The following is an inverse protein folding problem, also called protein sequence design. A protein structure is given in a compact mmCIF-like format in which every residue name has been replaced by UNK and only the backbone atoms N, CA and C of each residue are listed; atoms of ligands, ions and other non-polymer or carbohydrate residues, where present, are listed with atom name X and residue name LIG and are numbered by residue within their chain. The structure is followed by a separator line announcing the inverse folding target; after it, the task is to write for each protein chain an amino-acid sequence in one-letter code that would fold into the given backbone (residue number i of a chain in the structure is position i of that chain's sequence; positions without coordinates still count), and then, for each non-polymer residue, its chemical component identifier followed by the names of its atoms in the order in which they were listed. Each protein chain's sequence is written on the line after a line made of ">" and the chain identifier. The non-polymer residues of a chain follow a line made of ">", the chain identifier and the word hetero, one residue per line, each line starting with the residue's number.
data_IF_916979564582
#
_entry.id   IF_916979564582
#
_cell.length_a   1.000
_cell.length_b   1.000
_cell.length_c   1.000
_cell.angle_alpha   90.00
_cell.angle_beta   90.00
_cell.angle_gamma   90.00
#
_symmetry.space_group_name_H-M   'P 1'
#
loop_
_entity.id
_entity.type
_entity.pdbx_description
1 polymer ?
#
# COMPACT_ATOMS: atom_id res chain seq x y z
N UNK A 1 -17.86 14.72 6.97
CA UNK A 1 -18.43 14.21 5.71
C UNK A 1 -17.77 14.62 4.49
N UNK A 2 -18.21 16.05 4.23
CA UNK A 2 -17.80 16.57 2.69
C UNK A 2 -16.16 16.26 2.50
N UNK A 3 -15.30 16.22 3.80
CA UNK A 3 -13.62 16.21 3.29
C UNK A 3 -13.45 14.68 3.46
N UNK A 4 -14.58 14.05 3.87
CA UNK A 4 -13.76 12.64 3.75
C UNK A 4 -14.16 11.89 2.08
N UNK A 5 -15.82 12.47 1.36
CA UNK A 5 -15.83 12.06 -0.06
C UNK A 5 -15.20 13.29 -0.96
N UNK A 6 -14.49 14.67 -0.66
CA UNK A 6 -13.29 15.03 -1.49
C UNK A 6 -12.22 14.05 -1.21
N UNK A 7 -11.60 13.52 -0.26
CA UNK A 7 -10.51 12.61 -0.10
C UNK A 7 -10.56 11.17 -1.29
N UNK A 8 -11.71 10.91 -0.88
CA UNK A 8 -12.05 9.56 -2.01
C UNK A 8 -12.01 10.02 -2.90
N UNK A 9 -12.26 11.33 -3.73
CA UNK A 9 -12.31 11.52 -5.24
C UNK A 9 -11.12 12.11 -5.69
N UNK A 10 -10.50 12.85 -4.73
CA UNK A 10 -8.52 13.12 -4.60
C UNK A 10 -8.04 11.94 -5.09
N UNK A 11 -8.34 10.75 -4.36
CA UNK A 11 -7.66 9.50 -4.68
C UNK A 11 -7.91 8.65 -5.63
N UNK A 12 -9.16 8.48 -6.07
CA UNK A 12 -9.81 8.43 -7.33
C UNK A 12 -8.74 9.00 -8.75
N UNK A 13 -8.78 10.61 -8.60
CA UNK A 13 -8.20 10.80 -9.29
C UNK A 13 -6.36 11.08 -8.95
N UNK A 14 -5.85 10.17 -8.55
CA UNK A 14 -4.49 9.74 -7.99
C UNK A 14 -4.30 8.16 -8.86
N UNK A 15 -5.07 7.28 -8.64
CA UNK A 15 -5.11 6.58 -9.23
C UNK A 15 -5.49 6.32 -10.65
N UNK A 16 -6.33 7.24 -11.64
CA UNK A 16 -6.28 7.85 -12.82
C UNK A 16 -5.00 8.05 -13.41
N UNK A 17 -4.15 9.07 -12.62
CA UNK A 17 -3.23 9.52 -13.22
C UNK A 17 -1.98 8.42 -13.06
N UNK A 18 -2.16 7.75 -12.19
CA UNK A 18 -1.38 6.96 -12.09
C UNK A 18 -0.96 5.90 -13.22
N UNK A 19 -1.83 5.57 -13.97
CA UNK A 19 -1.53 4.74 -15.29
C UNK A 19 -0.68 5.56 -16.03
N UNK A 20 -0.73 6.97 -16.42
CA UNK A 20 -0.10 7.59 -17.00
C UNK A 20 1.98 7.72 -16.61
N UNK A 21 2.10 7.20 -14.79
CA UNK A 21 2.90 7.37 -14.13
C UNK A 21 3.61 5.92 -14.36
N UNK A 22 3.20 4.71 -14.42
CA UNK A 22 4.09 3.37 -14.52
C UNK A 22 5.51 3.51 -14.85
N UNK A 23 6.19 4.10 -16.17
CA UNK A 23 6.99 4.44 -16.95
C UNK A 23 7.64 5.11 -16.10
N UNK A 24 7.60 5.81 -15.76
CA UNK A 24 8.00 7.09 -14.29
C UNK A 24 8.55 6.22 -13.26
N UNK A 25 7.53 5.63 -12.59
CA UNK A 25 7.96 4.20 -11.93
C UNK A 25 8.77 3.06 -12.00
N UNK A 26 9.07 3.18 -13.32
CA UNK A 26 9.93 1.73 -13.71
C UNK A 26 11.51 1.71 -12.82
N UNK A 27 11.76 3.17 -12.99
CA UNK A 27 13.41 3.20 -12.83
C UNK A 27 13.10 3.26 -10.72
N UNK A 28 11.94 3.06 -10.13
CA UNK A 28 12.61 3.50 -9.04
C UNK A 28 12.30 2.15 -8.21
N UNK A 29 13.12 1.77 -7.45
CA UNK A 29 13.42 0.93 -6.37
C UNK A 29 12.56 0.98 -4.84
N UNK A 30 12.18 1.96 -4.45
CA UNK A 30 11.77 2.01 -3.17
C UNK A 30 10.95 3.68 -3.45
N UNK A 31 9.65 3.14 -2.54
CA UNK A 31 9.15 4.36 -2.35
C UNK A 31 8.52 4.45 -0.90
N UNK A 32 8.49 5.65 0.08
CA UNK A 32 7.99 5.46 1.42
C UNK A 32 7.18 6.54 1.74
N UNK A 33 5.82 6.96 2.16
CA UNK A 33 5.36 7.87 2.59
C UNK A 33 5.05 7.39 4.23
N UNK A 34 4.86 9.05 4.70
CA UNK A 34 4.44 9.20 5.87
C UNK A 34 3.15 9.46 5.88
N UNK A 35 2.51 8.55 7.03
CA UNK A 35 0.45 8.92 7.05
C UNK A 35 0.36 10.11 8.15
N UNK A 36 -0.12 10.93 8.09
CA UNK A 36 -0.91 12.09 9.03
C UNK A 36 -2.48 11.46 9.09
N UNK A 37 -2.67 12.13 10.37
CA UNK A 37 -3.87 12.12 10.58
C UNK A 37 -4.06 13.35 11.38
N UNK A 38 -4.81 14.32 11.34
CA UNK A 38 -4.92 15.67 12.29
C UNK A 38 -3.73 16.33 12.27
N UNK A 39 -2.61 16.69 11.22
CA UNK A 39 -1.42 16.95 11.10
C UNK A 39 -0.64 15.99 12.13
N UNK A 40 -0.48 14.92 12.40
CA UNK A 40 -0.09 14.06 13.19
C UNK A 40 0.17 13.27 12.97
N UNK A 41 1.91 12.49 12.54
CA UNK A 41 2.06 11.31 12.08
C UNK A 41 1.64 10.02 12.78
N UNK A 42 1.08 9.43 11.95
CA UNK A 42 0.55 7.96 12.70
C UNK A 42 1.40 6.58 12.43
N UNK A 43 2.05 6.84 11.04
CA UNK A 43 2.65 5.44 10.80
C UNK A 43 3.32 5.88 8.96
N UNK A 44 3.34 4.87 8.38
CA UNK A 44 3.90 4.75 7.02
C UNK A 44 3.48 3.77 6.18
N UNK A 45 3.40 4.17 4.79
CA UNK A 45 2.85 3.67 3.59
C UNK A 45 4.67 2.74 2.82
N UNK A 46 5.31 1.98 2.78
CA UNK A 46 6.60 1.68 1.88
C UNK A 46 6.51 0.66 0.81
N UNK A 47 6.69 1.18 -0.26
CA UNK A 47 6.88 -0.06 -1.49
C UNK A 47 8.16 -0.22 -1.72
N UNK A 48 8.89 -1.79 -2.10
CA UNK A 48 9.99 -1.96 -2.59
C UNK A 48 9.56 -3.12 -3.87
N UNK A 49 10.54 -2.16 -4.78
CA UNK A 49 10.11 -3.02 -6.64
C UNK A 49 11.65 -3.80 -6.26
N UNK A 50 11.21 -4.83 -6.66
CA UNK A 50 12.20 -5.74 -6.98
C UNK A 50 12.03 -6.20 -8.87
N UNK A 51 13.48 -6.13 -9.76
CA UNK A 51 13.20 -6.44 -11.09
C UNK A 51 14.43 -7.27 -11.58
N UNK A 52 13.84 -8.65 -11.77
CA UNK A 52 15.07 -9.73 -12.04
C UNK A 52 14.43 -9.98 -13.38
N UNK A 53 15.31 -10.00 -14.55
CA UNK A 53 14.72 -10.23 -16.21
C UNK A 53 13.79 -10.04 -16.47
N UNK A 54 12.47 -10.47 -16.38
CA UNK A 54 10.85 -9.98 -16.94
C UNK A 54 10.46 -10.45 -15.60
N UNK A 55 11.16 -10.69 -14.75
CA UNK A 55 9.78 -10.56 -13.23
C UNK A 55 9.99 -9.20 -12.46
N UNK A 56 8.74 -9.11 -12.21
CA UNK A 56 9.18 -7.74 -10.85
C UNK A 56 8.15 -8.22 -9.76
N UNK A 57 8.70 -7.96 -9.02
CA UNK A 57 8.26 -8.22 -7.47
C UNK A 57 7.90 -6.92 -6.54
N UNK A 58 6.61 -6.34 -6.28
CA UNK A 58 6.84 -5.15 -5.61
C UNK A 58 6.04 -5.69 -4.10
N UNK A 59 6.41 -5.30 -3.25
CA UNK A 59 6.09 -5.23 -1.66
C UNK A 59 5.64 -4.46 -0.64
N UNK A 60 4.67 -4.53 -0.38
CA UNK A 60 3.90 -3.36 -0.18
C UNK A 60 3.43 -3.85 1.42
N UNK A 61 4.33 -2.27 2.53
CA UNK A 61 3.81 -2.48 3.94
C UNK A 61 3.26 -1.53 4.69
N UNK A 62 1.92 -1.46 5.12
CA UNK A 62 1.34 -0.50 5.78
C UNK A 62 1.44 -0.54 7.24
N UNK A 63 1.96 0.52 7.95
CA UNK A 63 1.73 0.62 9.16
C UNK A 63 1.12 1.83 9.55
N UNK A 64 0.39 2.01 10.63
CA UNK A 64 -0.30 2.89 11.27
C UNK A 64 -0.67 2.09 12.89
N UNK A 65 -0.96 4.02 13.65
CA UNK A 65 -1.39 3.45 15.02
C UNK A 65 -2.07 4.80 15.39
N UNK A 66 -3.64 4.58 15.95
CA UNK A 66 -4.46 6.03 16.49
C UNK A 66 -4.12 5.35 17.87
N UNK A 67 -3.49 6.55 18.74
CA UNK A 67 -3.78 6.75 20.02
C UNK A 67 -4.28 7.87 20.51
N UNK A 68 -5.09 7.84 21.66
CA UNK A 68 -5.67 9.10 22.19
C UNK A 68 -5.30 8.62 23.52
N UNK A 69 -5.11 9.80 24.36
CA UNK A 69 -4.68 9.95 25.74
C UNK A 69 -4.16 9.13 26.21
N UNK A 70 -2.80 8.67 25.39
CA UNK A 70 -1.96 7.89 25.89
C UNK A 70 -2.40 6.72 25.50
N UNK A 71 -3.86 5.88 24.72
CA UNK A 71 -4.00 4.43 24.49
C UNK A 71 -4.50 4.28 23.00
N UNK A 72 -3.98 3.31 22.60
CA UNK A 72 -4.29 2.98 21.06
C UNK A 72 -5.38 2.48 20.62
N UNK A 73 -5.89 3.12 20.13
CA UNK A 73 -7.41 2.80 19.76
C UNK A 73 -7.47 2.02 18.77
N UNK A 74 -6.26 1.74 17.90
CA UNK A 74 -6.44 1.32 16.53
C UNK A 74 -5.52 0.62 16.10
N UNK A 75 -4.63 -0.33 16.07
CA UNK A 75 -3.74 -0.78 15.16
C UNK A 75 -3.86 -1.65 14.01
N UNK A 76 -3.28 -1.20 12.36
CA UNK A 76 -3.25 -1.66 11.62
C UNK A 76 -1.66 -1.71 11.09
N UNK A 77 -1.52 -2.75 10.49
CA UNK A 77 -0.12 -3.30 9.45
C UNK A 77 -0.67 -4.42 8.82
N UNK A 78 -0.29 -4.34 6.92
CA UNK A 78 -0.88 -4.67 6.23
C UNK A 78 0.55 -4.90 5.22
N UNK A 79 0.82 -6.21 4.64
CA UNK A 79 2.00 -6.84 3.94
C UNK A 79 1.49 -7.49 3.06
N UNK A 80 1.77 -6.89 1.71
CA UNK A 80 1.44 -7.22 0.64
C UNK A 80 2.66 -7.64 -0.22
N UNK A 81 2.58 -8.65 -1.44
CA UNK A 81 3.75 -8.75 -2.25
C UNK A 81 2.83 -9.06 -3.60
N UNK A 82 2.99 -8.39 -4.77
CA UNK A 82 2.58 -8.55 -6.13
C UNK A 82 3.89 -8.74 -6.94
N UNK A 83 3.30 -10.14 -7.98
CA UNK A 83 4.16 -10.24 -8.60
C UNK A 83 3.50 -10.31 -9.75
N UNK A 84 4.84 -9.90 -10.76
CA UNK A 84 4.14 -9.63 -12.58
C UNK A 84 5.55 -10.24 -13.40
N UNK A 85 4.62 -10.87 -14.53
CA UNK A 85 6.15 -11.64 -15.18
C UNK A 85 5.48 -11.31 -16.96
N UNK A 86 6.32 -11.06 -17.04
CA UNK A 86 6.05 -9.99 -18.86
C UNK A 86 5.67 -9.17 -18.53
N UNK A 87 5.51 -8.25 -17.78
CA UNK A 87 4.32 -7.37 -17.44
C UNK A 87 2.97 -7.56 -17.16
N UNK A 88 2.75 -9.02 -17.10
CA UNK A 88 1.59 -9.41 -16.60
C UNK A 88 1.19 -9.81 -15.18
N UNK A 89 0.30 -9.97 -14.56
CA UNK A 89 0.19 -10.27 -13.35
C UNK A 89 0.01 -11.83 -13.20
N UNK A 90 1.02 -12.05 -12.15
CA UNK A 90 1.17 -13.56 -11.60
C UNK A 90 0.47 -13.95 -10.29
N UNK A 91 0.98 -13.39 -9.20
CA UNK A 91 0.31 -13.50 -7.60
C UNK A 91 0.16 -12.67 -6.83
N UNK A 92 -0.92 -12.57 -6.08
CA UNK A 92 -0.47 -11.54 -4.95
C UNK A 92 -0.86 -12.28 -3.80
N UNK A 93 0.12 -11.67 -2.69
CA UNK A 93 0.02 -12.10 -1.39
C UNK A 93 -0.74 -10.94 -0.60
N UNK A 94 -1.39 -11.17 1.05
CA UNK A 94 -1.21 -10.14 1.43
C UNK A 94 -1.58 -10.84 3.12
N UNK A 95 -0.82 -10.53 4.19
CA UNK A 95 -1.38 -10.28 5.43
C UNK A 95 -1.58 -9.20 6.10
N UNK A 96 -3.01 -9.26 6.62
CA UNK A 96 -3.28 -8.05 7.64
C UNK A 96 -3.45 -7.97 8.60
N UNK A 97 -3.02 -7.70 9.84
CA UNK A 97 -3.29 -7.75 10.88
C UNK A 97 -4.21 -6.28 11.45
N UNK A 98 -4.99 -6.33 11.87
CA UNK A 98 -6.28 -5.01 12.21
C UNK A 98 -6.43 -5.15 13.65
N UNK A 99 -6.12 -4.64 14.53
CA UNK A 99 -6.03 -4.88 15.82
C UNK A 99 -5.42 -6.33 16.32
N UNK A 100 -6.25 -7.31 16.71
CA UNK A 100 -5.89 -8.52 17.25
C UNK A 100 -6.28 -9.87 16.57
N UNK A 101 -6.85 -9.01 15.02
CA UNK A 101 -7.19 -9.83 13.98
C UNK A 101 -6.48 -10.27 13.02
N UNK A 102 -6.00 -11.23 12.91
CA UNK A 102 -5.33 -11.63 11.30
C UNK A 102 -6.08 -11.96 10.19
N UNK A 103 -6.05 -11.33 8.83
CA UNK A 103 -6.16 -11.73 7.82
C UNK A 103 -5.21 -12.18 6.69
N UNK A 104 -5.80 -13.12 5.78
CA UNK A 104 -4.73 -13.49 4.95
C UNK A 104 -5.34 -13.68 3.43
N UNK A 105 -4.74 -13.28 2.13
CA UNK A 105 -5.44 -13.00 0.63
C UNK A 105 -4.35 -13.69 -0.21
N UNK A 106 -4.17 -14.94 -0.80
CA UNK A 106 -3.39 -15.47 -1.92
C UNK A 106 -4.57 -15.88 -2.91
N UNK A 107 -3.48 -14.71 -3.67
CA UNK A 107 -4.24 -15.11 -5.61
C UNK A 107 -3.59 -15.51 -6.65
N UNK A 108 -3.15 -16.47 -7.32
CA UNK A 108 -2.27 -16.94 -7.76
C UNK A 108 -3.25 -17.15 -9.79
N UNK A 109 -2.51 -16.84 -10.34
CA UNK A 109 -2.59 -16.62 -11.93
C UNK A 109 -1.82 -18.18 -12.66
N UNK A 110 -2.82 -19.12 -12.60
CA UNK A 110 -1.90 -20.13 -13.79
C UNK A 110 -2.00 -20.11 -15.22
#
# INVERSE_FOLDING_TARGET
>A
MKKFILSIALFLLFSISSFGHVDHYAKLNYLEYELFRNNKSIGYHKYDFKRESDLLSITSEVNFKITKLGVDLYKYFAKSKENYKEGIFSSFSSTTKQNKKDRYVNIKVD
#
